data_IF_317911557722
#
_entry.id   IF_317911557722
#
_cell.length_a   1.000
_cell.length_b   1.000
_cell.length_c   1.000
_cell.angle_alpha   90.00
_cell.angle_beta   90.00
_cell.angle_gamma   90.00
#
_symmetry.space_group_name_H-M   'P 1'
#
loop_
_entity.id
_entity.type
_entity.pdbx_description
1 polymer ?
#
# COMPACT_ATOMS: atom_id res chain seq x y z
N UNK A 1 11.10 -29.09 29.42
CA UNK A 1 9.85 -28.21 29.18
C UNK A 1 8.86 -29.01 28.82
N UNK A 2 7.93 -29.52 29.30
CA UNK A 2 6.35 -30.31 29.16
C UNK A 2 5.81 -29.82 28.11
N UNK A 3 5.25 -29.87 27.14
CA UNK A 3 4.33 -29.54 26.15
C UNK A 3 3.01 -29.11 27.04
N UNK A 4 2.55 -30.57 27.49
CA UNK A 4 0.90 -30.29 28.14
C UNK A 4 1.13 -28.90 29.26
N UNK A 5 2.33 -29.21 29.99
CA UNK A 5 2.35 -27.54 30.72
C UNK A 5 2.65 -26.26 30.23
N UNK A 6 3.15 -26.32 29.12
CA UNK A 6 3.09 -25.03 28.47
C UNK A 6 1.21 -24.83 27.60
N UNK A 7 0.60 -25.93 27.22
CA UNK A 7 -0.86 -25.82 26.89
C UNK A 7 -1.22 -25.08 27.54
N UNK A 8 -1.33 -26.21 29.25
CA UNK A 8 -2.07 -25.66 30.49
C UNK A 8 -2.30 -24.61 30.48
N UNK A 9 -0.89 -23.90 30.97
CA UNK A 9 -0.96 -22.77 30.86
C UNK A 9 -0.82 -21.55 29.79
N UNK A 10 -0.97 -21.97 28.45
CA UNK A 10 -1.53 -20.55 27.78
C UNK A 10 -3.33 -20.63 27.16
N UNK A 11 -3.76 -22.01 27.28
CA UNK A 11 -4.89 -22.20 27.19
C UNK A 11 -5.98 -22.63 28.08
N UNK A 12 -5.51 -22.41 29.10
CA UNK A 12 -6.84 -23.11 30.65
C UNK A 12 -6.59 -22.15 31.75
N UNK A 13 -5.22 -21.93 32.04
CA UNK A 13 -4.99 -20.89 32.91
C UNK A 13 -5.25 -20.07 32.97
N UNK A 14 -6.57 -19.12 34.13
CA UNK A 14 -6.74 -17.93 34.16
C UNK A 14 -6.40 -17.14 34.91
N UNK A 15 -4.85 -16.94 34.53
CA UNK A 15 -4.20 -15.78 34.94
C UNK A 15 -3.45 -15.00 34.28
N UNK A 16 -3.39 -13.67 35.19
CA UNK A 16 -2.90 -12.73 34.33
C UNK A 16 -1.28 -12.88 33.31
N UNK A 17 -0.45 -13.57 34.28
CA UNK A 17 0.72 -14.03 33.12
C UNK A 17 0.40 -14.81 31.96
N UNK A 18 -0.62 -15.98 32.18
CA UNK A 18 -1.03 -16.48 30.70
C UNK A 18 -1.68 -15.64 29.86
N UNK A 19 -2.70 -15.09 30.32
CA UNK A 19 -3.22 -13.98 29.23
C UNK A 19 -2.36 -13.28 28.16
N UNK A 20 -0.91 -12.64 29.18
CA UNK A 20 -0.07 -11.75 28.71
C UNK A 20 1.14 -12.83 27.70
N UNK A 21 1.36 -13.84 27.78
CA UNK A 21 1.82 -14.77 27.38
C UNK A 21 0.97 -15.33 26.06
N UNK A 22 -0.04 -15.61 26.14
CA UNK A 22 -1.02 -16.09 24.88
C UNK A 22 -0.76 -15.07 23.92
N UNK A 23 -1.31 -13.97 24.45
CA UNK A 23 -1.41 -12.69 23.49
C UNK A 23 -0.16 -12.24 22.67
N UNK A 24 0.82 -11.95 23.38
CA UNK A 24 1.99 -12.14 22.92
C UNK A 24 2.46 -13.31 21.95
N UNK A 25 2.51 -14.33 21.90
CA UNK A 25 2.45 -15.85 21.20
C UNK A 25 1.18 -15.26 20.32
N UNK A 26 0.13 -14.90 20.21
CA UNK A 26 -0.65 -14.93 19.00
C UNK A 26 0.01 -13.85 18.04
N UNK A 27 -0.12 -12.35 18.73
CA UNK A 27 0.52 -11.79 17.93
C UNK A 27 2.00 -11.84 17.26
N UNK A 28 2.64 -12.69 17.60
CA UNK A 28 3.95 -13.22 16.92
C UNK A 28 3.74 -14.10 16.03
N UNK A 29 2.96 -15.32 16.24
CA UNK A 29 1.89 -16.20 15.46
C UNK A 29 1.72 -15.52 13.89
N UNK A 30 0.23 -14.59 14.39
CA UNK A 30 0.14 -13.90 13.67
C UNK A 30 0.54 -12.50 12.64
N UNK A 31 1.57 -12.07 13.09
CA UNK A 31 2.43 -11.00 12.42
C UNK A 31 3.28 -12.09 11.60
N UNK A 32 4.06 -13.19 12.39
CA UNK A 32 4.98 -13.74 11.22
C UNK A 32 4.64 -15.19 10.62
N UNK A 33 3.78 -15.63 10.97
CA UNK A 33 3.29 -16.72 10.25
C UNK A 33 2.09 -16.72 9.51
N UNK A 34 0.82 -16.30 10.29
CA UNK A 34 -0.28 -16.37 9.76
C UNK A 34 -0.88 -15.34 8.62
N UNK A 35 -0.50 -14.02 9.02
CA UNK A 35 0.00 -12.69 7.83
C UNK A 35 0.51 -12.70 6.68
N UNK A 36 1.42 -13.68 7.01
CA UNK A 36 2.61 -13.55 5.57
C UNK A 36 2.24 -14.84 4.97
N UNK A 37 1.82 -15.56 5.60
CA UNK A 37 1.38 -16.96 5.09
C UNK A 37 0.38 -17.20 4.19
N UNK A 38 -1.40 -15.91 4.83
CA UNK A 38 -1.91 -15.60 3.97
C UNK A 38 -2.25 -14.85 3.08
N UNK A 39 -0.76 -13.92 2.43
CA UNK A 39 -0.50 -13.04 1.73
C UNK A 39 0.06 -14.18 0.48
N UNK A 40 0.87 -14.91 0.90
CA UNK A 40 1.76 -15.97 -0.07
C UNK A 40 0.53 -16.90 -0.38
N UNK A 41 -0.56 -17.57 0.00
CA UNK A 41 -1.48 -18.14 -0.44
C UNK A 41 -2.23 -17.17 -1.41
N UNK A 42 -2.60 -16.11 -1.17
CA UNK A 42 -3.28 -15.23 -2.25
C UNK A 42 -2.82 -14.65 -3.54
N UNK A 43 -1.41 -15.05 -3.19
CA UNK A 43 -0.12 -13.93 -4.11
C UNK A 43 0.15 -12.74 -4.39
N UNK A 44 -0.50 -12.07 -3.07
CA UNK A 44 -0.13 -10.62 -2.60
C UNK A 44 0.99 -10.49 -2.44
N UNK A 45 1.42 -9.47 -2.00
CA UNK A 45 2.58 -8.44 -2.14
C UNK A 45 2.57 -8.15 -0.15
N UNK A 46 1.28 -7.33 -0.27
CA UNK A 46 0.72 -6.19 0.61
C UNK A 46 -0.71 -5.82 0.80
N UNK A 47 -0.81 -5.46 1.70
CA UNK A 47 -2.37 -4.50 2.13
C UNK A 47 -1.99 -3.11 2.72
N UNK A 48 -2.03 -2.36 1.65
CA UNK A 48 -1.47 -0.76 1.94
C UNK A 48 -2.70 0.20 2.08
N UNK A 49 -3.23 0.79 3.26
CA UNK A 49 -3.55 1.81 3.76
C UNK A 49 -3.45 2.86 2.59
N UNK A 50 -4.18 3.63 2.12
CA UNK A 50 -4.31 5.21 1.59
C UNK A 50 -4.45 6.00 2.56
N UNK A 51 -3.46 6.78 2.75
CA UNK A 51 -2.96 7.55 3.96
C UNK A 51 -3.29 9.08 3.89
N UNK A 52 -3.01 9.21 2.82
CA UNK A 52 -3.49 10.76 2.04
C UNK A 52 -4.58 11.23 0.92
N UNK A 53 -4.83 11.96 1.16
CA UNK A 53 -6.10 12.54 -0.62
C UNK A 53 -5.37 12.75 -1.67
N UNK A 54 -4.04 12.23 -1.65
CA UNK A 54 -3.15 12.34 -3.49
C UNK A 54 -4.01 11.45 -4.58
N UNK A 55 -4.69 10.90 -4.20
CA UNK A 55 -5.45 10.22 -5.09
C UNK A 55 -6.59 10.21 -5.10
N UNK A 56 -7.18 11.29 -4.52
CA UNK A 56 -8.99 10.78 -4.22
C UNK A 56 -8.97 12.09 -5.76
N UNK A 57 -10.22 11.64 -6.04
CA UNK A 57 -11.10 12.12 -7.54
C UNK A 57 -12.00 12.71 -7.13
N UNK A 58 -11.37 14.48 -6.11
CA UNK A 58 -12.49 15.24 -5.93
C UNK A 58 -12.65 16.64 -6.62
N UNK A 59 -12.45 17.75 -5.73
CA UNK A 59 -12.78 19.28 -6.24
C UNK A 59 -11.35 18.90 -7.20
N UNK A 60 -11.37 19.50 -8.27
CA UNK A 60 -10.07 19.61 -9.12
C UNK A 60 -9.72 18.62 -9.90
N UNK A 61 -10.44 17.54 -10.08
CA UNK A 61 -9.40 16.32 -10.28
C UNK A 61 -9.64 16.77 -12.15
N UNK A 62 -10.52 17.41 -12.51
CA UNK A 62 -10.48 17.55 -14.18
C UNK A 62 -9.27 18.29 -14.42
N UNK A 63 -8.50 19.08 -13.57
CA UNK A 63 -6.95 19.77 -13.86
C UNK A 63 -5.81 19.13 -13.33
N UNK A 64 -6.18 18.44 -12.35
CA UNK A 64 -5.18 17.60 -11.45
C UNK A 64 -5.02 16.44 -12.32
N UNK A 65 -5.91 15.98 -12.83
CA UNK A 65 -5.86 14.36 -13.42
C UNK A 65 -6.13 14.23 -15.07
N UNK A 66 -7.39 14.90 -15.62
CA UNK A 66 -7.86 14.62 -16.31
C UNK A 66 -7.38 15.37 -17.96
N UNK A 67 -7.14 16.76 -17.86
CA UNK A 67 -6.71 17.88 -18.22
C UNK A 67 -4.88 17.28 -18.09
N UNK A 68 -4.48 17.10 -17.00
CA UNK A 68 -3.08 16.69 -17.08
C UNK A 68 -2.67 15.63 -18.30
N UNK A 69 -3.06 14.69 -18.71
CA UNK A 69 -3.27 13.73 -18.96
C UNK A 69 -3.46 14.01 -21.27
N UNK A 70 -4.65 14.71 -20.64
CA UNK A 70 -5.12 15.30 -22.28
C UNK A 70 -4.11 16.04 -22.64
N UNK A 71 -3.60 17.00 -21.58
CA UNK A 71 -2.69 17.92 -22.83
C UNK A 71 -0.93 17.14 -23.00
N UNK A 72 -0.99 16.00 -22.67
CA UNK A 72 0.10 15.15 -22.81
C UNK A 72 -0.20 13.79 -23.58
N UNK A 73 -1.52 14.14 -24.10
CA UNK A 73 -1.52 13.20 -25.53
C UNK A 73 -2.49 11.69 -24.82
N UNK A 74 -2.35 11.34 -23.37
CA UNK A 74 -2.89 10.42 -22.99
C UNK A 74 -4.13 9.94 -22.71
N UNK A 75 -4.54 8.92 -22.72
CA UNK A 75 -6.10 8.04 -22.59
C UNK A 75 -5.82 7.66 -21.22
N UNK A 76 -7.20 8.06 -20.43
CA UNK A 76 -7.17 7.61 -19.00
C UNK A 76 -8.54 7.04 -18.64
N UNK A 77 -9.18 6.23 -20.07
CA UNK A 77 -10.12 5.55 -19.73
C UNK A 77 -9.98 4.15 -19.58
N UNK A 78 -8.86 3.26 -19.91
CA UNK A 78 -8.52 2.17 -19.45
C UNK A 78 -7.30 1.62 -18.46
N UNK A 79 -7.46 3.52 -17.50
CA UNK A 79 -6.69 3.18 -16.53
C UNK A 79 -7.43 2.69 -15.40
N UNK A 80 -6.65 1.86 -13.67
CA UNK A 80 -7.18 1.22 -13.25
C UNK A 80 -7.47 2.17 -11.86
N UNK A 81 -8.56 1.71 -11.25
CA UNK A 81 -9.41 2.76 -10.12
C UNK A 81 -9.36 3.96 -10.65
N UNK A 82 -10.54 4.09 -12.20
CA UNK A 82 -11.41 5.31 -12.56
C UNK A 82 -11.80 6.48 -11.41
N UNK A 83 -12.02 6.32 -10.76
CA UNK A 83 -12.69 7.45 -9.75
C UNK A 83 -11.61 7.52 -8.23
N UNK A 84 -10.12 6.87 -8.57
CA UNK A 84 -9.50 7.51 -7.51
C UNK A 84 -9.18 6.21 -6.72
N UNK A 85 -8.42 6.90 -5.22
CA UNK A 85 -8.60 6.23 -4.08
C UNK A 85 -8.55 7.08 -3.00
N UNK A 86 -9.66 7.01 -1.94
CA UNK A 86 -10.10 7.87 -1.06
C UNK A 86 -8.83 7.44 0.16
N UNK A 87 -8.83 8.66 1.06
CA UNK A 87 -8.58 8.48 2.26
C UNK A 87 -9.20 7.11 3.51
N UNK A 88 -8.29 6.48 3.88
CA UNK A 88 -9.21 5.05 4.30
C UNK A 88 -9.32 3.85 4.11
N UNK A 89 -9.51 4.07 1.84
CA UNK A 89 -9.29 2.60 1.14
C UNK A 89 -7.65 1.54 1.91
N UNK A 90 -7.81 0.55 1.70
CA UNK A 90 -6.73 -0.37 1.57
C UNK A 90 -6.93 -1.15 0.10
N UNK A 91 -5.18 -0.92 -0.17
CA UNK A 91 -5.46 -1.61 -1.37
C UNK A 91 -4.63 -2.78 -1.84
N UNK A 92 -5.02 -3.64 -2.62
CA UNK A 92 -4.09 -4.93 -2.44
C UNK A 92 -3.10 -4.70 -3.16
N UNK A 93 -1.67 -5.19 -2.86
CA UNK A 93 -0.50 -5.03 -4.44
C UNK A 93 -0.49 -6.31 -3.98
N UNK A 94 0.07 -6.70 -5.20
CA UNK A 94 0.82 -8.20 -5.60
C UNK A 94 2.20 -7.61 -6.45
N UNK A 95 3.07 -8.53 -6.51
CA UNK A 95 4.06 -8.20 -6.75
C UNK A 95 4.28 -8.01 -8.62
N UNK A 96 5.26 -7.32 -8.80
CA UNK A 96 5.40 -7.31 -10.40
C UNK A 96 6.51 -6.30 -10.85
N UNK A 97 7.28 -6.70 -11.81
CA UNK A 97 8.18 -6.24 -12.83
C UNK A 97 7.47 -5.46 -13.97
N UNK A 98 6.23 -5.94 -14.54
CA UNK A 98 5.71 -5.52 -15.30
C UNK A 98 4.68 -4.59 -14.95
N UNK A 99 4.80 -2.96 -15.05
CA UNK A 99 4.17 -1.88 -14.59
C UNK A 99 4.60 -1.08 -16.25
N UNK A 100 3.07 -0.54 -16.31
CA UNK A 100 2.92 0.47 -17.41
C UNK A 100 2.72 1.71 -17.11
N UNK A 101 2.16 2.45 -17.87
CA UNK A 101 1.49 3.85 -17.95
C UNK A 101 0.43 3.56 -17.15
N UNK A 102 -0.38 4.48 -16.49
CA UNK A 102 -1.56 4.59 -15.97
C UNK A 102 -1.35 3.34 -14.72
N UNK A 103 -0.88 2.37 -14.63
CA UNK A 103 -0.64 1.72 -13.01
C UNK A 103 -0.44 2.42 -11.88
N UNK A 104 -1.13 1.95 -10.84
CA UNK A 104 -1.21 3.02 -9.64
C UNK A 104 -0.45 1.72 -8.75
N UNK A 105 0.97 1.92 -8.30
CA UNK A 105 1.89 1.29 -7.71
C UNK A 105 2.08 1.72 -6.32
N UNK A 106 2.57 0.60 -5.54
CA UNK A 106 2.99 1.36 -3.81
C UNK A 106 4.56 1.05 -3.93
N UNK A 107 5.05 2.10 -3.63
CA UNK A 107 6.40 2.55 -2.93
C UNK A 107 7.42 2.96 -2.42
N UNK A 108 8.59 2.80 -1.79
CA UNK A 108 9.12 3.77 -0.78
C UNK A 108 9.63 4.67 -1.48
N UNK A 109 9.61 6.04 -1.61
CA UNK A 109 10.62 6.90 -2.35
C UNK A 109 11.85 6.96 -1.26
N UNK A 110 13.24 7.62 -1.95
CA UNK A 110 14.37 7.12 -1.43
C UNK A 110 14.34 8.49 0.30
N UNK A 111 14.74 8.21 1.10
CA UNK A 111 14.67 8.67 2.49
C UNK A 111 13.62 9.18 3.19
N UNK A 112 12.14 8.12 3.04
CA UNK A 112 11.25 8.20 3.21
C UNK A 112 10.77 6.81 3.96
N UNK A 113 10.17 6.71 5.17
CA UNK A 113 9.79 5.64 6.32
C UNK A 113 8.60 4.92 5.62
N UNK A 114 8.18 5.96 4.92
CA UNK A 114 6.44 5.57 4.06
C UNK A 114 6.34 5.25 3.02
N UNK A 115 5.23 4.59 2.10
CA UNK A 115 5.41 4.13 1.07
C UNK A 115 4.09 5.53 0.45
N UNK A 116 4.51 5.94 -0.37
CA UNK A 116 3.56 6.36 -1.42
C UNK A 116 2.32 5.38 -2.38
N UNK A 117 1.46 5.63 -2.58
CA UNK A 117 0.64 5.11 -3.50
C UNK A 117 -0.21 5.77 -4.32
N UNK A 118 0.35 5.70 -5.84
CA UNK A 118 1.09 7.01 -6.74
C UNK A 118 0.82 6.28 -8.19
N UNK A 119 0.05 6.75 -9.37
CA UNK A 119 -0.08 6.61 -10.63
C UNK A 119 1.13 6.68 -11.08
N UNK A 120 1.51 5.69 -11.90
CA UNK A 120 2.80 5.68 -13.17
C UNK A 120 2.00 6.56 -14.38
N UNK A 121 3.05 7.49 -14.52
CA UNK A 121 2.87 8.54 -15.93
C UNK A 121 4.39 8.57 -16.40
N UNK A 122 5.01 7.89 -16.11
CA UNK A 122 6.17 7.47 -17.47
C UNK A 122 7.62 6.29 -16.58
N UNK A 123 7.55 5.50 -18.02
CA UNK A 123 8.35 4.33 -17.54
C UNK A 123 9.80 4.64 -18.73
N UNK A 124 10.56 5.20 -18.26
CA UNK A 124 11.73 5.34 -18.95
C UNK A 124 12.88 3.82 -19.35
N UNK A 125 13.14 2.78 -19.64
CA UNK A 125 13.76 1.75 -19.74
C UNK A 125 14.48 1.69 -20.78
N UNK A 126 15.63 2.25 -20.49
CA UNK A 126 17.08 2.46 -21.67
C UNK A 126 17.83 1.08 -21.28
N UNK A 127 18.42 1.08 -20.33
CA UNK A 127 19.24 -0.19 -19.45
C UNK A 127 18.54 -0.15 -18.20
N UNK A 128 17.97 0.13 -17.61
CA UNK A 128 17.55 0.03 -16.56
C UNK A 128 15.71 1.07 -16.58
N UNK A 129 15.25 0.30 -15.90
CA UNK A 129 13.76 0.61 -15.59
C UNK A 129 13.50 1.96 -15.00
N UNK A 130 13.02 3.20 -15.12
CA UNK A 130 13.06 3.88 -14.50
C UNK A 130 11.52 4.72 -14.33
N UNK A 131 11.10 4.62 -13.22
CA UNK A 131 9.52 4.87 -13.43
C UNK A 131 9.28 6.68 -12.35
N UNK A 132 8.32 7.43 -12.78
CA UNK A 132 7.67 8.36 -12.60
C UNK A 132 6.23 8.49 -12.34
N UNK A 133 6.29 8.73 -11.03
CA UNK A 133 4.47 8.78 -10.59
C UNK A 133 3.82 10.13 -10.31
N UNK A 134 2.57 10.47 -10.00
CA UNK A 134 1.74 11.05 -9.57
C UNK A 134 0.55 10.53 -8.60
N UNK A 135 0.44 11.26 -7.66
CA UNK A 135 -0.63 11.42 -7.48
C UNK A 135 -1.96 12.04 -7.92
N UNK A 136 -3.06 11.14 -8.02
CA UNK A 136 -3.57 12.18 -9.00
C UNK A 136 -4.44 13.28 -8.54
N UNK A 137 -4.62 13.56 -7.18
CA UNK A 137 -5.01 14.83 -7.35
C UNK A 137 -3.62 16.17 -6.90
N UNK A 138 -2.89 15.66 -7.30
CA UNK A 138 -1.37 17.00 -6.90
C UNK A 138 -1.96 17.52 -8.54
N UNK A 139 -1.40 19.05 -8.05
CA UNK A 139 -0.98 19.57 -9.83
C UNK A 139 0.40 19.24 -10.24
N UNK A 140 1.33 18.82 -9.60
CA UNK A 140 3.01 18.57 -10.08
C UNK A 140 3.61 17.25 -9.69
N UNK A 141 4.13 17.18 -9.91
CA UNK A 141 5.40 15.89 -10.16
C UNK A 141 6.34 16.56 -9.15
N UNK A 142 6.48 16.10 -8.06
CA UNK A 142 7.71 16.23 -6.80
C UNK A 142 9.14 15.23 -7.09
N UNK A 143 9.98 15.84 -6.38
CA UNK A 143 11.23 15.25 -6.70
C UNK A 143 11.03 13.77 -6.47
N UNK A 144 10.57 13.12 -5.47
CA UNK A 144 10.66 12.04 -4.52
C UNK A 144 9.67 10.84 -5.40
N UNK A 145 8.78 11.45 -6.55
CA UNK A 145 7.85 10.88 -7.73
C UNK A 145 8.87 10.08 -8.77
N UNK A 146 9.89 10.86 -8.68
CA UNK A 146 11.10 10.84 -10.22
C UNK A 146 12.08 9.31 -9.81
N UNK A 147 12.87 9.48 -11.07
CA UNK A 147 13.38 8.17 -10.86
C UNK A 147 13.26 6.66 -9.91
N UNK A 148 12.13 6.56 -9.89
CA UNK A 148 11.77 5.27 -8.91
C UNK A 148 12.26 3.74 -9.77
N UNK A 149 13.14 3.43 -8.85
CA UNK A 149 13.27 2.00 -9.11
C UNK A 149 12.48 0.64 -8.81
N UNK A 150 12.70 -0.27 -9.52
CA UNK A 150 12.23 -1.42 -9.48
C UNK A 150 12.47 -2.10 -7.80
N UNK A 151 13.16 -1.62 -7.24
CA UNK A 151 13.48 -1.76 -6.02
C UNK A 151 12.63 -1.22 -4.82
N UNK A 152 12.54 -0.05 -5.29
CA UNK A 152 11.53 0.29 -4.04
C UNK A 152 9.92 0.46 -4.93
N UNK A 153 9.53 -0.34 -5.36
CA UNK A 153 8.62 -0.90 -5.65
C UNK A 153 8.01 -1.62 -4.68
N UNK A 154 7.03 -2.20 -4.28
CA UNK A 154 6.27 -3.03 -3.38
C UNK A 154 5.55 -3.65 -4.40
N UNK A 155 4.74 -2.83 -5.16
CA UNK A 155 4.02 -3.94 -6.11
C UNK A 155 3.22 -3.08 -7.28
N UNK A 156 1.74 -3.32 -7.57
CA UNK A 156 0.95 -2.82 -8.37
C UNK A 156 -0.31 -2.77 -7.83
N UNK A 157 -0.98 -2.06 -7.29
CA UNK A 157 -2.24 -1.58 -6.65
C UNK A 157 -3.46 -2.81 -7.76
N UNK A 158 -4.44 -3.93 -7.33
CA UNK A 158 -5.17 -4.33 -8.38
C UNK A 158 -6.42 -3.92 -7.87
N UNK A 159 -6.69 -3.89 -6.90
CA UNK A 159 -8.20 -4.07 -6.29
C UNK A 159 -8.25 -2.95 -4.47
N UNK A 160 -9.54 -2.37 -4.89
CA UNK A 160 -9.50 -1.53 -3.28
C UNK A 160 -10.33 -1.91 -2.04
N UNK A 161 -10.54 -1.78 -0.89
CA UNK A 161 -11.48 -2.38 -0.55
C UNK A 161 -11.72 -1.04 0.52
N UNK A 162 -12.66 -0.33 0.57
CA UNK A 162 -13.31 1.09 1.12
C UNK A 162 -12.95 0.37 2.61
N UNK A 163 -13.00 1.75 3.15
CA UNK A 163 -12.47 1.99 4.49
C UNK A 163 -12.30 1.02 5.15
N UNK A 164 -11.58 0.05 5.18
CA UNK A 164 -10.61 -1.03 5.58
C UNK A 164 -9.04 -0.65 6.00
N UNK A 165 -8.33 0.71 5.69
CA UNK A 165 -7.50 1.03 5.59
C UNK A 165 -7.49 2.53 6.98
N UNK A 166 -9.02 2.43 7.62
CA UNK A 166 -9.52 3.55 8.39
C UNK A 166 -8.40 3.54 9.68
N UNK A 167 -8.09 2.31 10.27
CA UNK A 167 -8.06 2.32 11.84
C UNK A 167 -6.29 2.41 11.78
N UNK A 168 -5.44 2.42 10.35
CA UNK A 168 -4.49 2.48 10.06
C UNK A 168 -3.97 3.95 10.18
N UNK A 169 -4.80 4.81 9.21
CA UNK A 169 -5.06 6.02 8.93
C UNK A 169 -5.26 6.76 9.74
N UNK A 170 -6.32 6.71 10.78
CA UNK A 170 -5.75 7.05 12.30
C UNK A 170 -4.99 7.22 13.39
N UNK A 171 -4.73 6.16 12.98
CA UNK A 171 -3.27 5.56 14.07
C UNK A 171 -2.08 6.69 13.03
N UNK A 172 -1.72 6.93 12.02
CA UNK A 172 -1.34 7.95 11.73
C UNK A 172 -1.39 9.18 11.75
N UNK A 173 -2.85 9.66 11.60
CA UNK A 173 -2.49 10.95 11.92
C UNK A 173 -2.74 11.61 13.34
N UNK A 174 -2.64 10.29 14.14
CA UNK A 174 -2.57 10.89 15.68
C UNK A 174 -1.50 10.31 16.43
N UNK A 175 -0.61 9.65 15.73
CA UNK A 175 0.73 9.19 15.81
C UNK A 175 2.05 9.36 15.46
N UNK A 176 1.66 9.73 14.17
CA UNK A 176 2.41 9.92 13.42
C UNK A 176 3.44 8.60 12.67
N UNK A 177 3.17 7.48 12.50
CA UNK A 177 3.05 6.14 12.43
C UNK A 177 2.13 5.37 11.70
#
# INVERSE_FOLDING_TARGET
>A
MNLKRIYEFLFKEESIPSYVAFFALSFIALKFIIYPGFLILMGWKDIVAVLSPSMEHGNGVEYTYYRWFSERNMSVEDFPFPNGLNVGDAVIVVPTHDIEVGDVIVFYPRGLSYSLVHRVVKVDCEEECYYTTKGDANSEILPIEKNITQEQIVGKAVFRIPLLGLPRTLMFYLLGI
#
